data_IF_081320320314
#
_entry.id   IF_081320320314
#
_cell.length_a   1.000
_cell.length_b   1.000
_cell.length_c   1.000
_cell.angle_alpha   90.00
_cell.angle_beta   90.00
_cell.angle_gamma   90.00
#
_symmetry.space_group_name_H-M   'P 1'
#
loop_
_entity.id
_entity.type
_entity.pdbx_description
1 polymer ?
#
# COMPACT_ATOMS: atom_id res chain seq x y z
N UNK A 1 -11.76 -8.53 -12.96
CA UNK A 1 -10.54 -9.63 -12.34
C UNK A 1 -10.35 -8.73 -11.24
N UNK A 2 -9.75 -9.51 -10.20
CA UNK A 2 -10.05 -9.29 -8.89
C UNK A 2 -8.51 -8.85 -9.08
N UNK A 3 -8.19 -7.41 -8.07
CA UNK A 3 -7.07 -6.59 -8.04
C UNK A 3 -6.27 -7.71 -6.96
N UNK A 4 -4.74 -7.48 -7.19
CA UNK A 4 -3.60 -8.64 -6.46
C UNK A 4 -3.18 -7.66 -5.76
N UNK A 5 -3.29 -7.96 -4.27
CA UNK A 5 -2.78 -7.18 -3.28
C UNK A 5 -1.81 -7.74 -2.58
N UNK A 6 -0.49 -7.41 -1.92
CA UNK A 6 0.36 -7.32 -1.09
C UNK A 6 0.00 -6.60 0.02
N UNK A 7 0.02 -6.74 1.26
CA UNK A 7 -0.18 -5.82 3.04
C UNK A 7 1.47 -6.38 3.29
N UNK A 8 2.01 -5.24 4.00
CA UNK A 8 3.52 -4.93 4.47
C UNK A 8 3.12 -4.52 5.94
N UNK A 9 2.80 -5.12 6.80
CA UNK A 9 2.50 -4.47 8.01
C UNK A 9 3.05 -5.49 9.38
N UNK A 10 3.97 -5.44 10.72
CA UNK A 10 4.30 -6.24 11.24
C UNK A 10 3.30 -6.63 12.28
N UNK A 11 2.22 -6.21 12.12
CA UNK A 11 1.10 -6.99 13.10
C UNK A 11 0.52 -7.75 12.74
N UNK A 12 0.66 -9.41 12.72
CA UNK A 12 0.04 -10.83 12.48
C UNK A 12 -1.66 -10.68 12.29
N UNK A 13 -1.85 -9.44 13.17
CA UNK A 13 -3.34 -9.63 13.85
C UNK A 13 -4.20 -8.19 12.67
N UNK A 14 -3.40 -7.43 12.25
CA UNK A 14 -4.05 -6.61 11.18
C UNK A 14 -4.04 -7.56 10.14
N UNK A 15 -2.83 -7.87 9.69
CA UNK A 15 -2.68 -8.72 8.22
C UNK A 15 -3.84 -9.27 8.19
N UNK A 16 -4.02 -10.29 8.95
CA UNK A 16 -5.46 -11.12 8.50
C UNK A 16 -6.71 -10.57 8.90
N UNK A 17 -6.57 -9.41 10.10
CA UNK A 17 -8.03 -8.90 9.13
C UNK A 17 -8.52 -8.21 8.05
N UNK A 18 -7.36 -7.54 7.78
CA UNK A 18 -7.22 -6.63 6.70
C UNK A 18 -7.60 -7.92 5.67
N UNK A 19 -6.70 -9.27 5.02
CA UNK A 19 -6.64 -9.97 4.30
C UNK A 19 -8.45 -10.74 4.08
N UNK A 20 -8.88 -10.71 5.00
CA UNK A 20 -10.05 -11.41 5.14
C UNK A 20 -10.97 -10.09 4.76
N UNK A 21 -11.03 -8.61 4.92
CA UNK A 21 -11.73 -7.49 4.36
C UNK A 21 -11.65 -7.78 3.17
N UNK A 22 -10.30 -7.39 2.57
CA UNK A 22 -10.12 -7.25 1.51
C UNK A 22 -10.50 -8.24 0.33
N UNK A 23 -10.52 -9.55 0.69
CA UNK A 23 -10.68 -10.90 -0.17
C UNK A 23 -12.32 -10.67 -0.40
N UNK A 24 -12.68 -10.86 1.04
CA UNK A 24 -14.68 -10.12 0.98
C UNK A 24 -15.21 -9.56 0.33
N UNK A 25 -14.21 -8.10 -0.28
CA UNK A 25 -14.40 -6.82 -1.12
C UNK A 25 -13.98 -7.35 -2.31
N UNK A 26 -13.50 -8.39 -2.76
CA UNK A 26 -12.71 -8.96 -3.93
C UNK A 26 -11.85 -8.83 -4.74
N UNK A 27 -10.92 -8.39 -3.55
CA UNK A 27 -9.24 -8.63 -4.02
C UNK A 27 -8.78 -9.90 -3.67
N UNK A 28 -7.67 -9.57 -4.51
CA UNK A 28 -6.72 -11.16 -3.85
C UNK A 28 -5.49 -10.89 -3.56
N UNK A 29 -5.50 -11.13 -2.07
CA UNK A 29 -4.76 -10.70 -1.36
C UNK A 29 -3.47 -11.89 -1.63
N UNK A 30 -2.72 -11.44 -2.39
CA UNK A 30 -1.10 -12.44 -2.98
C UNK A 30 -0.04 -12.84 -1.90
N UNK A 31 -0.09 -11.95 -0.91
CA UNK A 31 1.15 -12.50 -0.25
C UNK A 31 0.75 -11.75 1.01
N UNK A 32 1.54 -11.51 1.92
CA UNK A 32 1.82 -10.32 3.18
C UNK A 32 3.48 -10.33 3.48
N UNK A 33 3.56 -9.30 3.90
CA UNK A 33 5.01 -9.55 4.75
C UNK A 33 5.15 -8.60 5.84
N UNK A 34 6.18 -9.06 6.84
CA UNK A 34 5.96 -7.82 7.85
C UNK A 34 7.24 -7.14 7.84
N UNK A 35 8.24 -6.87 7.01
CA UNK A 35 9.68 -6.31 6.63
C UNK A 35 9.75 -5.71 5.51
N UNK A 36 10.73 -4.59 5.41
CA UNK A 36 11.57 -4.21 4.10
C UNK A 36 11.52 -5.41 3.01
N UNK A 37 12.45 -6.20 3.48
CA UNK A 37 12.92 -7.06 2.87
C UNK A 37 12.23 -8.06 2.35
N UNK A 38 10.74 -8.74 3.28
CA UNK A 38 9.95 -9.46 2.68
C UNK A 38 9.12 -8.67 1.39
N UNK A 39 9.35 -7.77 2.16
CA UNK A 39 8.51 -6.66 0.72
C UNK A 39 8.73 -6.58 -0.73
N UNK A 40 10.01 -6.50 -0.42
CA UNK A 40 10.91 -6.32 -1.47
C UNK A 40 10.70 -7.87 -2.43
N UNK A 41 10.96 -8.83 -1.73
CA UNK A 41 10.92 -10.29 -2.38
C UNK A 41 10.10 -10.47 -2.58
N UNK A 42 8.55 -10.04 -2.34
CA UNK A 42 7.53 -10.45 -2.65
C UNK A 42 6.51 -9.66 -4.29
N UNK A 43 7.29 -8.19 -3.87
CA UNK A 43 7.00 -7.04 -5.00
C UNK A 43 7.59 -8.06 -6.18
N UNK A 44 9.11 -8.38 -6.32
CA UNK A 44 9.59 -8.90 -7.35
C UNK A 44 9.42 -10.20 -7.87
N UNK A 45 8.83 -10.99 -7.40
CA UNK A 45 8.24 -11.90 -7.65
C UNK A 45 6.69 -12.37 -8.07
N UNK A 46 6.25 -11.50 -7.33
CA UNK A 46 4.59 -11.28 -7.62
C UNK A 46 3.75 -10.31 -8.43
N UNK A 47 4.79 -9.35 -7.94
CA UNK A 47 4.03 -7.85 -8.75
C UNK A 47 2.93 -7.74 -8.98
N UNK A 48 2.40 -7.48 -7.75
CA UNK A 48 1.10 -7.26 -7.42
C UNK A 48 0.47 -5.84 -7.68
N UNK A 49 -0.86 -5.70 -8.11
CA UNK A 49 -0.97 -4.29 -8.69
C UNK A 49 -1.36 -3.27 -7.45
N UNK A 50 -1.50 -3.82 -6.31
CA UNK A 50 -1.51 -2.93 -5.57
C UNK A 50 -1.09 -3.12 -4.04
N UNK A 51 0.08 -2.24 -3.07
CA UNK A 51 0.72 -2.68 -1.92
C UNK A 51 0.51 -1.55 -1.08
N UNK A 52 0.13 -2.04 -0.01
CA UNK A 52 -0.27 -1.43 1.24
C UNK A 52 1.28 -1.40 2.40
N UNK A 53 1.33 -0.23 2.96
CA UNK A 53 2.68 -0.39 3.40
C UNK A 53 2.22 0.45 4.90
N UNK A 54 2.29 -0.32 6.05
CA UNK A 54 2.22 0.35 6.96
C UNK A 54 3.49 1.38 7.35
N UNK A 55 3.62 2.65 7.32
CA UNK A 55 4.33 3.23 8.05
C UNK A 55 5.20 2.79 9.20
N UNK A 56 4.98 2.49 10.03
CA UNK A 56 6.04 1.70 11.39
C UNK A 56 5.63 0.63 11.11
N UNK A 57 7.11 -0.30 11.00
CA UNK A 57 6.86 -1.60 10.64
C UNK A 57 8.23 -1.77 11.70
N UNK A 58 7.78 -1.47 13.12
CA UNK A 58 8.60 -2.22 14.71
C UNK A 58 10.05 -1.86 13.94
N UNK A 59 10.78 -1.31 13.79
CA UNK A 59 11.95 -0.55 14.06
C UNK A 59 12.48 -0.36 12.44
N UNK A 60 11.62 -0.21 11.55
CA UNK A 60 11.33 -0.19 10.09
C UNK A 60 10.88 1.11 9.71
N UNK A 61 11.21 2.07 8.92
CA UNK A 61 10.15 3.16 8.11
C UNK A 61 9.23 2.76 7.03
N UNK A 62 7.99 2.27 7.15
CA UNK A 62 7.49 2.09 5.82
C UNK A 62 7.56 3.41 4.81
N UNK A 63 8.02 4.55 5.05
CA UNK A 63 8.32 5.47 4.28
C UNK A 63 9.02 5.21 3.50
N UNK A 64 10.54 4.30 4.10
CA UNK A 64 11.61 4.45 3.58
C UNK A 64 11.52 2.85 2.50
N UNK A 65 10.92 1.74 2.94
CA UNK A 65 10.37 0.72 1.99
C UNK A 65 9.84 1.12 1.21
N UNK A 66 8.68 2.28 0.57
CA UNK A 66 7.81 2.48 -0.21
C UNK A 66 8.60 2.82 -0.87
N UNK A 67 9.95 4.10 -0.96
CA UNK A 67 11.22 4.32 -1.40
C UNK A 67 11.58 3.54 -2.22
N UNK A 68 12.06 2.44 -1.43
CA UNK A 68 13.18 1.22 -2.10
C UNK A 68 12.21 0.38 -3.31
N UNK A 69 10.90 0.43 -3.13
CA UNK A 69 9.81 -0.42 -3.95
C UNK A 69 10.17 0.48 -4.78
N UNK A 70 9.50 1.71 -5.04
CA UNK A 70 9.57 2.58 -6.11
C UNK A 70 11.10 2.69 -6.71
N UNK A 71 11.92 2.72 -6.39
CA UNK A 71 12.99 2.45 -7.38
C UNK A 71 13.34 1.48 -7.71
N UNK A 72 13.27 0.54 -7.04
CA UNK A 72 13.33 -1.24 -7.86
C UNK A 72 12.68 -1.60 -9.12
N UNK A 73 11.27 -0.94 -9.45
CA UNK A 73 11.11 -0.80 -10.20
C UNK A 73 10.06 -1.80 -10.97
N UNK A 74 9.95 -2.88 -10.32
CA UNK A 74 9.30 -3.91 -9.96
C UNK A 74 7.96 -3.50 -10.33
N UNK A 75 6.99 -2.46 -9.53
CA UNK A 75 5.31 -1.50 -9.62
C UNK A 75 5.84 -0.39 -9.30
N UNK A 76 4.77 -0.03 -10.32
CA UNK A 76 4.63 1.39 -10.48
C UNK A 76 4.38 2.43 -9.05
N UNK A 77 4.98 3.32 -8.76
CA UNK A 77 5.10 4.28 -7.38
C UNK A 77 3.34 4.27 -6.99
N UNK A 78 2.87 4.60 -8.52
CA UNK A 78 1.06 5.13 -7.73
C UNK A 78 0.58 3.76 -8.07
N UNK A 79 0.75 2.66 -7.09
CA UNK A 79 0.33 1.30 -6.56
C UNK A 79 0.78 1.32 -5.69
N UNK A 80 1.58 1.58 -4.66
CA UNK A 80 2.08 1.90 -3.55
C UNK A 80 1.06 2.75 -2.27
N UNK A 81 0.26 1.97 -1.58
CA UNK A 81 -0.52 3.14 -0.51
C UNK A 81 -0.04 3.06 0.55
N UNK A 82 0.33 4.02 1.56
CA UNK A 82 0.86 4.23 3.16
C UNK A 82 -0.01 3.72 3.87
N UNK A 83 -0.25 3.19 4.96
CA UNK A 83 -1.14 2.73 5.37
C UNK A 83 -0.45 3.00 7.73
N UNK A 84 -1.85 3.75 8.26
CA UNK A 84 -1.23 3.69 9.54
C UNK A 84 -2.55 4.05 10.30
N UNK A 85 -2.51 3.61 12.09
CA UNK A 85 -3.12 4.27 12.88
C UNK A 85 -3.73 5.96 13.61
N UNK A 86 -1.96 6.20 12.98
CA UNK A 86 -2.00 7.35 12.92
C UNK A 86 -2.95 8.91 12.52
N UNK A 87 -3.10 10.00 12.33
CA UNK A 87 -3.74 10.53 11.27
C UNK A 87 -2.94 10.98 10.26
N UNK A 88 -3.78 11.53 9.18
CA UNK A 88 -2.61 12.17 8.21
C UNK A 88 -1.73 12.93 8.66
N UNK A 89 -2.50 13.60 9.58
CA UNK A 89 -2.03 15.01 9.65
C UNK A 89 -0.57 15.24 10.16
N UNK A 90 -0.25 14.02 11.07
CA UNK A 90 0.87 13.84 11.83
C UNK A 90 2.07 13.79 11.39
N UNK A 91 1.87 13.13 9.26
CA UNK A 91 3.21 12.50 8.93
C UNK A 91 2.93 13.43 7.26
N UNK A 92 2.20 14.62 7.33
CA UNK A 92 2.00 15.21 6.40
C UNK A 92 2.81 15.29 4.77
N UNK A 93 4.66 16.38 5.95
CA UNK A 93 5.55 16.27 5.30
C UNK A 93 6.43 15.29 4.73
N UNK A 94 6.03 14.37 5.25
CA UNK A 94 6.51 12.52 4.81
C UNK A 94 5.85 11.81 3.80
N UNK A 95 4.44 12.29 4.08
CA UNK A 95 3.20 11.94 2.90
C UNK A 95 3.17 12.32 1.77
N UNK A 96 3.56 13.54 1.86
CA UNK A 96 4.10 14.40 0.50
C UNK A 96 5.22 13.97 -0.15
N UNK A 97 6.37 13.83 0.68
CA UNK A 97 7.24 13.72 0.10
C UNK A 97 7.81 12.26 -0.77
N UNK A 98 7.10 10.89 -0.25
CA UNK A 98 6.79 9.74 -0.36
C UNK A 98 6.26 9.77 -1.81
N UNK A 99 6.95 8.72 -2.62
CA UNK A 99 6.49 8.20 -3.99
C UNK A 99 5.27 7.62 -4.32
N UNK A 100 4.36 7.27 -3.36
CA UNK A 100 3.63 6.28 -2.79
C UNK A 100 1.92 7.53 -3.42
N UNK A 101 1.13 6.83 -4.05
CA UNK A 101 0.11 7.01 -4.29
C UNK A 101 -0.91 8.06 -3.37
N UNK A 102 -0.65 7.16 -2.34
CA UNK A 102 -1.49 8.40 -1.10
C UNK A 102 -1.46 7.22 0.36
N UNK A 103 -2.35 7.73 1.20
CA UNK A 103 -2.26 7.38 2.71
C UNK A 103 -3.98 7.34 2.98
N UNK A 104 -4.06 5.88 3.78
CA UNK A 104 -5.18 5.67 4.18
C UNK A 104 -4.98 4.73 5.71
N UNK A 105 -6.16 5.73 6.40
CA UNK A 105 -6.10 5.33 8.27
C UNK A 105 -6.52 3.93 7.86
N UNK A 106 -5.88 3.10 8.84
CA UNK A 106 -6.03 1.77 8.82
C UNK A 106 -7.97 1.72 9.30
N UNK A 107 -8.40 2.59 10.16
CA UNK A 107 -9.64 2.35 10.01
C UNK A 107 -10.66 2.78 8.87
N UNK A 108 -10.18 3.21 7.93
CA UNK A 108 -10.96 3.71 6.33
C UNK A 108 -10.55 2.62 5.26
N UNK A 109 -9.60 1.59 6.27
CA UNK A 109 -9.36 0.33 4.67
C UNK A 109 -10.78 0.20 4.39
N UNK A 110 -10.55 0.12 3.24
CA UNK A 110 -11.72 -0.75 2.46
C UNK A 110 -11.48 -0.76 0.67
N UNK A 111 -12.00 -1.54 -0.01
CA UNK A 111 -11.48 -1.84 -1.37
C UNK A 111 -11.77 -0.48 -2.00
N UNK A 112 -12.90 0.01 -1.89
CA UNK A 112 -13.01 1.31 -2.64
C UNK A 112 -12.46 2.31 -2.10
N UNK A 113 -12.09 2.65 -1.15
CA UNK A 113 -10.91 3.89 -0.89
C UNK A 113 -9.89 3.66 -1.56
N UNK A 114 -8.97 2.42 -1.57
CA UNK A 114 -7.76 2.02 -2.44
C UNK A 114 -8.49 1.78 -3.68
N UNK A 115 -9.40 1.90 -4.11
CA UNK A 115 -9.80 2.04 -5.86
C UNK A 115 -9.66 3.53 -6.05
N UNK A 116 -10.62 4.14 -5.75
CA UNK A 116 -10.15 5.69 -4.97
C UNK A 116 -8.43 5.87 -5.42
N UNK A 117 -8.13 5.85 -4.48
CA UNK A 117 -6.82 6.23 -4.62
C UNK A 117 -6.31 5.99 -5.97
N UNK A 118 -5.91 4.61 -6.04
CA UNK A 118 -5.37 4.20 -8.14
C UNK A 118 -6.21 4.96 -8.91
N UNK A 119 -7.66 5.22 -8.74
CA UNK A 119 -7.87 6.10 -10.09
C UNK A 119 -7.56 7.18 -10.05
N UNK A 120 -7.68 7.69 -9.11
CA UNK A 120 -7.24 9.77 -8.35
C UNK A 120 -6.01 9.63 -9.80
N UNK A 121 -4.98 8.84 -8.97
CA UNK A 121 -4.16 8.87 -10.11
C UNK A 121 -4.14 8.57 -11.09
N UNK A 122 -4.41 7.47 -11.55
CA UNK A 122 -4.67 7.14 -13.18
C UNK A 122 -5.81 7.82 -14.05
N UNK A 123 -6.96 8.83 -13.31
CA UNK A 123 -7.56 9.83 -14.00
C UNK A 123 -6.79 10.83 -14.13
N UNK A 124 -5.97 11.30 -13.48
CA UNK A 124 -5.16 12.85 -13.25
C UNK A 124 -4.99 13.01 -14.80
N UNK A 125 -4.25 11.81 -15.98
CA UNK A 125 -3.89 12.25 -17.03
C UNK A 125 -4.70 11.89 -18.16
N UNK A 126 -5.58 11.39 -17.64
CA UNK A 126 -7.11 11.02 -18.43
C UNK A 126 -7.86 11.73 -18.44
N UNK A 127 -8.21 12.50 -17.53
CA UNK A 127 -9.26 13.56 -16.99
C UNK A 127 -9.42 14.84 -17.88
N UNK A 128 -7.89 15.20 -17.96
CA UNK A 128 -7.96 16.12 -18.76
C UNK A 128 -8.20 16.54 -19.96
N UNK A 129 -8.95 17.17 -20.23
CA UNK A 129 -9.77 17.41 -21.25
C UNK A 129 -8.28 18.20 -22.40
#
# INVERSE_FOLDING_TARGET
>A
MALRCLIVDDSAGFLEAARALLEHEGFSVVAVASTGEEALARVVKLRPDVTLIDIDLGGESGFAVARELAQEGSVDARSLILISTHAREEFADLIEASPAAGFLSKSDLSADAIRALLSDNGSIGSSTP
#
